data_IF_264934970666
#
_entry.id   IF_264934970666
#
_cell.length_a   1.000
_cell.length_b   1.000
_cell.length_c   1.000
_cell.angle_alpha   90.00
_cell.angle_beta   90.00
_cell.angle_gamma   90.00
#
_symmetry.space_group_name_H-M   'P 1'
#
loop_
_entity.id
_entity.type
_entity.pdbx_description
1 polymer ?
#
# COMPACT_ATOMS: atom_id res chain seq x y z
N UNK A 1 -3.22 43.09 -0.08
CA UNK A 1 -3.48 42.61 1.61
C UNK A 1 -2.40 41.41 1.74
N UNK A 2 -1.40 41.18 2.38
CA UNK A 2 -0.55 40.32 2.41
C UNK A 2 -0.32 39.42 3.24
N UNK A 3 -0.28 39.41 4.86
CA UNK A 3 -0.54 39.27 6.18
C UNK A 3 -1.90 39.14 6.80
N UNK A 4 -2.48 38.11 7.03
CA UNK A 4 -4.01 37.90 7.44
C UNK A 4 -3.73 37.32 9.02
N UNK A 5 -4.92 37.23 9.73
CA UNK A 5 -4.90 36.28 10.76
C UNK A 5 -6.65 36.04 10.75
N UNK A 6 -6.81 35.17 11.07
CA UNK A 6 -8.28 34.42 10.94
C UNK A 6 -8.09 33.38 11.85
N UNK A 7 -9.37 33.76 13.00
CA UNK A 7 -9.43 33.00 14.41
C UNK A 7 -11.04 32.91 14.60
N UNK A 8 -11.35 31.70 15.27
CA UNK A 8 -12.72 31.83 15.68
C UNK A 8 -13.74 32.22 14.58
N UNK A 9 -14.13 31.72 13.62
CA UNK A 9 -14.77 31.62 12.70
C UNK A 9 -15.46 30.28 12.61
N UNK A 10 -16.60 30.40 13.00
CA UNK A 10 -17.95 29.19 13.28
C UNK A 10 -17.87 27.99 12.30
N UNK A 11 -18.29 28.69 11.00
CA UNK A 11 -18.14 27.86 10.04
C UNK A 11 -16.97 27.08 9.79
N UNK A 12 -16.04 27.40 9.95
CA UNK A 12 -14.81 26.61 9.74
C UNK A 12 -14.41 24.97 10.61
N UNK A 13 -15.43 25.80 12.15
CA UNK A 13 -15.10 24.33 12.95
C UNK A 13 -15.22 22.96 12.81
N UNK A 14 -15.89 22.43 11.17
CA UNK A 14 -16.04 21.42 11.07
C UNK A 14 -14.90 20.57 10.32
N UNK A 15 -14.25 21.80 10.14
CA UNK A 15 -12.55 21.00 9.26
C UNK A 15 -11.60 20.94 10.94
N UNK A 16 -10.83 20.04 10.39
CA UNK A 16 -9.75 19.51 11.09
C UNK A 16 -8.63 21.06 10.60
N UNK A 17 -7.73 21.38 12.08
CA UNK A 17 -6.74 22.39 11.66
C UNK A 17 -6.26 22.41 10.30
N UNK A 18 -5.28 21.40 9.62
CA UNK A 18 -4.78 21.27 8.33
C UNK A 18 -6.00 21.79 7.46
N UNK A 19 -7.20 20.97 7.42
CA UNK A 19 -8.06 21.24 6.30
C UNK A 19 -8.64 22.97 5.88
N UNK A 20 -8.64 23.25 7.52
CA UNK A 20 -9.29 24.94 7.66
C UNK A 20 -8.08 25.58 7.21
N UNK A 21 -6.58 25.49 7.00
CA UNK A 21 -5.57 26.19 7.15
C UNK A 21 -5.71 26.29 5.66
N UNK A 22 -5.62 25.12 5.10
CA UNK A 22 -5.38 24.60 3.28
C UNK A 22 -6.97 25.38 2.62
N UNK A 23 -7.93 25.52 3.24
CA UNK A 23 -8.96 26.04 2.84
C UNK A 23 -9.25 27.41 2.48
N UNK A 24 -8.03 28.19 3.02
CA UNK A 24 -7.92 29.67 3.80
C UNK A 24 -6.94 29.74 2.57
N UNK A 25 -5.80 29.14 2.66
CA UNK A 25 -4.65 29.63 1.71
C UNK A 25 -5.34 29.16 0.21
N UNK A 26 -6.18 28.63 0.04
CA UNK A 26 -6.85 28.39 -1.54
C UNK A 26 -7.67 29.23 -2.05
N UNK A 27 -8.39 29.78 -0.43
CA UNK A 27 -9.60 31.07 -1.51
C UNK A 27 -8.37 32.33 -0.91
N UNK A 28 -7.13 32.38 -0.40
CA UNK A 28 -6.83 33.71 -0.28
C UNK A 28 -5.54 33.74 -0.96
N UNK A 29 -5.28 34.08 -2.38
CA UNK A 29 -4.03 33.57 -3.44
C UNK A 29 -3.21 34.57 -3.47
N UNK A 30 -3.85 35.97 -3.03
CA UNK A 30 -2.53 36.97 -2.18
C UNK A 30 -2.37 37.22 -0.92
N UNK A 31 -2.09 36.21 -0.16
CA UNK A 31 -2.07 36.26 1.24
C UNK A 31 -0.45 34.77 1.26
N UNK A 32 0.35 36.38 2.32
CA UNK A 32 2.00 35.39 2.16
C UNK A 32 2.36 34.81 3.76
N UNK A 33 1.03 35.44 4.61
CA UNK A 33 1.48 34.91 5.96
C UNK A 33 -0.58 34.80 6.51
N UNK A 34 -0.31 33.40 7.24
CA UNK A 34 -1.98 33.41 7.65
C UNK A 34 -1.47 32.81 9.29
N UNK A 35 -2.20 33.33 10.06
CA UNK A 35 -1.96 32.58 11.70
C UNK A 35 -0.63 33.20 12.25
N UNK A 36 0.35 34.43 11.59
CA UNK A 36 1.89 34.22 11.86
C UNK A 36 2.62 33.29 11.37
N UNK A 37 2.35 32.70 10.40
CA UNK A 37 3.31 31.85 9.68
C UNK A 37 3.01 32.13 7.99
N UNK A 38 4.68 31.91 7.79
CA UNK A 38 4.08 32.13 6.36
C UNK A 38 3.80 30.93 5.65
N UNK A 39 3.47 31.71 4.53
CA UNK A 39 2.85 30.34 3.10
C UNK A 39 4.07 30.20 2.68
N UNK A 40 4.43 28.70 2.51
CA UNK A 40 5.41 28.36 1.47
C UNK A 40 4.75 28.26 -0.09
N UNK A 41 5.19 28.50 -1.14
CA UNK A 41 4.65 27.75 -2.78
C UNK A 41 4.63 26.68 -2.83
N UNK A 42 5.03 25.43 -2.24
CA UNK A 42 4.80 24.34 -2.23
C UNK A 42 3.33 23.92 -1.32
N UNK A 43 3.23 24.78 -0.09
CA UNK A 43 2.17 24.37 0.42
C UNK A 43 0.90 24.90 -0.10
N UNK A 44 0.88 26.23 -1.01
CA UNK A 44 0.20 26.94 -1.71
C UNK A 44 -0.43 25.88 -2.50
N UNK A 45 0.21 25.22 -3.43
CA UNK A 45 0.08 24.33 -4.06
C UNK A 45 -0.13 23.23 -3.35
N UNK A 46 -0.22 22.44 -2.75
CA UNK A 46 -0.85 21.53 -1.70
C UNK A 46 -2.15 21.97 -1.34
N UNK A 47 -2.37 22.82 -0.68
CA UNK A 47 -3.61 23.71 -0.54
C UNK A 47 -4.69 23.90 -1.65
N UNK A 48 -4.04 24.44 -2.80
CA UNK A 48 -4.78 24.24 -3.74
C UNK A 48 -5.50 23.12 -4.38
N UNK A 49 -4.43 22.15 -4.43
CA UNK A 49 -5.05 20.42 -4.91
C UNK A 49 -5.53 20.39 -4.27
N UNK A 50 -5.48 20.33 -2.40
CA UNK A 50 -6.63 19.86 -1.38
C UNK A 50 -7.78 20.26 -1.34
N UNK A 51 -8.11 21.84 -2.09
CA UNK A 51 -9.10 22.37 -2.10
C UNK A 51 -10.37 21.92 -3.20
N UNK A 52 -9.58 21.97 -4.48
CA UNK A 52 -10.40 20.92 -5.51
C UNK A 52 -10.81 19.63 -5.50
N UNK A 53 -9.98 18.44 -4.59
CA UNK A 53 -10.17 17.44 -4.39
C UNK A 53 -11.66 17.69 -3.00
N UNK A 54 -11.42 18.29 -2.34
CA UNK A 54 -12.71 18.42 -1.56
C UNK A 54 -14.00 18.81 -1.73
N UNK A 55 -13.65 19.54 -3.05
CA UNK A 55 -14.98 20.09 -3.48
C UNK A 55 -14.93 19.24 -4.68
N UNK A 56 -14.92 17.92 -4.84
CA UNK A 56 -15.15 17.33 -5.80
C UNK A 56 -16.38 16.60 -5.74
N UNK A 57 -16.42 15.94 -4.17
CA UNK A 57 -17.72 15.14 -3.68
C UNK A 57 -18.81 16.15 -3.26
N UNK A 58 -18.99 17.23 -3.64
CA UNK A 58 -19.71 18.74 -3.01
C UNK A 58 -20.58 19.06 -4.27
N UNK A 59 -21.87 18.99 -3.90
CA UNK A 59 -22.78 19.46 -4.75
C UNK A 59 -22.33 21.09 -5.30
N UNK A 60 -22.01 21.92 -4.51
CA UNK A 60 -21.88 22.99 -4.51
C UNK A 60 -20.75 23.52 -4.82
N UNK A 61 -20.32 23.71 -5.67
CA UNK A 61 -19.05 24.14 -6.09
C UNK A 61 -18.56 25.61 -6.02
N UNK A 62 -17.81 26.51 -4.93
CA UNK A 62 -17.63 27.92 -5.32
C UNK A 62 -16.96 28.44 -6.59
N UNK A 63 -17.11 29.73 -7.08
CA UNK A 63 -16.07 30.09 -8.21
C UNK A 63 -14.74 29.68 -8.17
N UNK A 64 -13.82 30.20 -7.18
CA UNK A 64 -12.79 29.44 -7.01
C UNK A 64 -12.41 27.97 -7.38
N UNK A 65 -13.18 26.90 -7.12
CA UNK A 65 -12.92 25.61 -7.68
C UNK A 65 -12.15 25.92 -8.88
N UNK A 66 -13.05 26.32 -10.19
CA UNK A 66 -13.19 26.68 -11.30
C UNK A 66 -11.95 26.86 -11.79
N UNK A 67 -11.30 28.41 -11.42
CA UNK A 67 -10.23 28.90 -11.08
C UNK A 67 -8.74 28.15 -11.38
N UNK A 68 -8.87 27.19 -9.75
CA UNK A 68 -7.51 26.29 -9.84
C UNK A 68 -7.97 25.15 -10.49
N UNK A 69 -8.74 24.70 -10.51
CA UNK A 69 -9.24 23.39 -12.01
C UNK A 69 -8.49 23.78 -12.76
N UNK A 70 -8.95 25.31 -13.38
CA UNK A 70 -8.06 26.14 -14.71
C UNK A 70 -6.47 26.35 -14.26
N UNK A 71 -5.83 25.97 -13.58
CA UNK A 71 -4.67 26.27 -13.54
C UNK A 71 -4.02 24.73 -13.09
N UNK A 72 -4.53 24.03 -12.61
CA UNK A 72 -4.27 22.73 -11.57
C UNK A 72 -3.98 21.53 -12.41
N UNK A 73 -5.29 21.86 -13.64
CA UNK A 73 -6.01 20.73 -13.96
C UNK A 73 -6.81 19.90 -13.42
N UNK A 74 -7.59 19.07 -13.87
CA UNK A 74 -8.99 17.87 -13.41
C UNK A 74 -7.64 17.01 -12.47
N UNK A 75 -8.14 17.14 -11.09
CA UNK A 75 -7.33 15.86 -10.31
C UNK A 75 -8.61 15.01 -9.71
N UNK A 76 -7.54 13.70 -9.91
CA UNK A 76 -8.66 12.26 -9.67
C UNK A 76 -8.57 12.60 -7.76
N UNK A 77 -9.95 11.74 -7.09
CA UNK A 77 -9.98 11.77 -5.82
C UNK A 77 -8.35 11.10 -5.24
N UNK A 78 -8.26 10.87 -4.00
CA UNK A 78 -6.86 10.14 -3.13
C UNK A 78 -7.55 9.17 -3.08
N UNK A 79 -6.72 8.01 -3.77
CA UNK A 79 -7.37 6.69 -3.44
C UNK A 79 -6.33 6.26 -1.86
N UNK A 80 -7.01 5.61 -1.02
CA UNK A 80 -6.32 5.12 0.03
C UNK A 80 -5.51 3.44 -0.59
N UNK A 81 -4.49 3.45 -0.82
CA UNK A 81 -3.70 2.72 -1.57
C UNK A 81 -2.74 2.14 -0.33
N UNK A 82 -3.13 0.80 0.28
CA UNK A 82 -2.75 -0.12 0.58
C UNK A 82 -1.10 -0.28 0.50
N UNK A 83 -0.26 0.01 1.05
CA UNK A 83 1.04 -0.17 0.58
C UNK A 83 2.14 -1.25 1.08
N UNK A 84 1.47 -1.74 2.53
CA UNK A 84 1.75 -2.69 3.12
C UNK A 84 2.44 -3.90 2.58
N UNK A 85 3.21 -4.16 2.56
CA UNK A 85 3.95 -5.57 1.84
C UNK A 85 3.08 -6.68 1.87
N UNK A 86 2.81 -7.39 0.81
CA UNK A 86 2.09 -8.46 0.71
C UNK A 86 2.43 -9.28 1.86
N UNK A 87 1.31 -10.10 2.63
CA UNK A 87 1.68 -11.09 3.75
C UNK A 87 1.32 -12.43 3.24
N UNK A 88 0.97 -12.77 2.19
CA UNK A 88 0.38 -14.16 1.62
C UNK A 88 0.50 -13.90 0.13
N UNK A 89 1.25 -15.16 -0.23
CA UNK A 89 1.26 -15.30 -1.41
C UNK A 89 0.32 -16.98 -2.03
N UNK A 90 -0.52 -16.94 -3.21
CA UNK A 90 -0.75 -18.02 -3.83
C UNK A 90 0.15 -18.93 -4.59
N UNK A 91 0.69 -20.14 -4.28
CA UNK A 91 1.73 -20.86 -4.61
C UNK A 91 1.09 -22.27 -5.33
N UNK A 92 1.30 -23.31 -6.08
CA UNK A 92 1.40 -24.37 -6.29
C UNK A 92 2.44 -25.55 -5.35
N UNK A 93 1.57 -26.36 -5.02
CA UNK A 93 2.79 -27.46 -4.69
C UNK A 93 2.45 -28.71 -5.19
N UNK A 94 3.81 -29.13 -5.16
CA UNK A 94 4.22 -30.66 -6.35
C UNK A 94 4.32 -31.73 -5.16
N UNK A 95 3.96 -32.57 -4.93
CA UNK A 95 3.89 -34.26 -4.13
C UNK A 95 3.67 -35.19 -5.15
N UNK A 96 4.80 -36.08 -5.86
CA UNK A 96 4.91 -36.89 -6.27
C UNK A 96 3.59 -36.56 -7.83
N UNK A 97 2.48 -37.10 -7.95
CA UNK A 97 1.69 -36.80 -9.01
C UNK A 97 0.67 -35.64 -8.94
N UNK A 98 0.38 -35.03 -7.66
CA UNK A 98 -0.30 -34.60 -7.41
C UNK A 98 0.34 -32.97 -7.32
N UNK A 99 -0.73 -31.89 -7.57
CA UNK A 99 -0.39 -30.63 -7.30
C UNK A 99 -1.67 -29.66 -6.89
N UNK A 100 -1.44 -29.14 -5.96
CA UNK A 100 -2.52 -28.19 -5.43
C UNK A 100 -1.82 -27.13 -5.02
N UNK A 101 -3.17 -26.49 -5.20
CA UNK A 101 -3.11 -24.71 -4.91
C UNK A 101 -3.15 -24.21 -3.59
N UNK A 102 -2.11 -23.96 -2.80
CA UNK A 102 -2.03 -23.10 -1.72
C UNK A 102 -2.11 -21.51 -1.42
N UNK A 103 -2.91 -21.08 -0.38
CA UNK A 103 -2.15 -19.96 0.39
C UNK A 103 -1.17 -19.70 1.36
N UNK A 104 -0.15 -18.96 1.47
CA UNK A 104 1.00 -19.66 1.96
C UNK A 104 1.20 -17.74 2.92
N UNK A 105 0.92 -17.68 4.15
CA UNK A 105 1.40 -16.57 4.71
C UNK A 105 3.23 -16.29 4.83
N UNK A 106 3.38 -15.12 4.29
CA UNK A 106 5.08 -15.10 3.79
C UNK A 106 6.01 -14.80 5.35
N UNK A 107 4.90 -14.12 6.64
CA UNK A 107 5.28 -14.25 7.83
C UNK A 107 5.50 -15.49 8.81
N UNK A 108 5.04 -16.38 7.96
CA UNK A 108 5.74 -18.15 8.89
C UNK A 108 7.03 -18.43 8.50
N UNK A 109 6.90 -19.80 9.20
CA UNK A 109 8.29 -19.89 9.47
C UNK A 109 8.11 -21.28 7.83
N UNK A 110 9.50 -22.16 7.54
CA UNK A 110 9.72 -23.07 7.30
C UNK A 110 9.11 -24.05 7.64
N UNK A 111 9.07 -24.13 8.95
CA UNK A 111 8.92 -25.08 9.86
C UNK A 111 7.15 -25.09 9.58
N UNK A 112 6.55 -23.63 10.13
CA UNK A 112 5.40 -23.77 10.18
C UNK A 112 4.15 -24.54 8.80
N UNK A 113 5.14 -23.90 7.82
CA UNK A 113 5.30 -24.64 5.86
C UNK A 113 4.56 -25.94 6.22
N UNK A 114 5.71 -26.92 6.51
CA UNK A 114 6.09 -27.69 6.55
C UNK A 114 4.83 -28.71 7.54
N UNK A 115 4.68 -27.83 8.26
CA UNK A 115 3.19 -28.46 9.45
C UNK A 115 1.63 -28.90 8.45
N UNK A 116 1.92 -27.47 8.09
CA UNK A 116 0.53 -27.13 6.74
C UNK A 116 0.50 -28.05 6.06
N UNK A 117 1.63 -28.67 5.02
CA UNK A 117 2.03 -29.49 4.26
C UNK A 117 2.19 -30.63 4.49
N UNK A 118 2.46 -31.39 6.13
CA UNK A 118 2.26 -32.29 6.65
C UNK A 118 0.63 -32.81 6.64
N UNK A 119 -0.24 -32.02 7.44
CA UNK A 119 -1.75 -31.97 7.56
C UNK A 119 -2.64 -32.42 6.01
N UNK A 120 -1.83 -31.95 5.03
CA UNK A 120 -2.30 -32.08 3.38
C UNK A 120 -2.00 -33.33 3.17
N UNK A 121 -0.61 -33.64 3.20
CA UNK A 121 -0.17 -35.06 2.42
C UNK A 121 0.03 -36.03 3.21
N UNK A 122 -0.36 -35.44 4.30
CA UNK A 122 -0.56 -37.17 5.49
C UNK A 122 1.42 -37.62 5.62
N UNK A 123 2.54 -36.61 5.04
CA UNK A 123 3.63 -36.69 5.29
C UNK A 123 4.66 -36.03 6.49
N UNK A 124 4.90 -36.65 7.24
CA UNK A 124 5.70 -36.03 8.51
C UNK A 124 6.79 -35.26 8.44
N UNK A 125 6.88 -33.71 8.69
CA UNK A 125 8.21 -32.84 8.57
C UNK A 125 9.37 -33.43 8.67
N UNK A 126 9.94 -34.27 9.34
CA UNK A 126 10.87 -34.69 9.46
C UNK A 126 11.43 -35.55 7.82
N UNK A 127 10.23 -36.42 7.38
CA UNK A 127 10.69 -36.94 6.34
C UNK A 127 10.33 -36.55 4.78
N UNK A 128 10.27 -34.87 5.27
CA UNK A 128 10.26 -33.78 3.82
C UNK A 128 11.03 -32.63 3.85
N UNK A 129 11.31 -32.98 2.55
CA UNK A 129 12.25 -32.37 2.08
C UNK A 129 11.56 -31.45 0.90
N UNK A 130 11.49 -29.67 1.10
CA UNK A 130 11.01 -28.64 0.50
C UNK A 130 11.94 -28.08 -0.40
N UNK A 131 11.85 -27.73 -1.92
CA UNK A 131 12.30 -27.13 -2.62
C UNK A 131 11.26 -25.68 -2.85
N UNK A 132 11.95 -24.77 -3.31
CA UNK A 132 11.44 -23.65 -3.53
C UNK A 132 11.30 -23.37 -5.06
N UNK A 133 10.96 -23.08 -5.92
CA UNK A 133 10.87 -23.08 -7.66
C UNK A 133 10.19 -21.50 -7.54
N UNK A 134 11.39 -20.15 -8.01
CA UNK A 134 10.87 -19.33 -8.53
C UNK A 134 10.64 -19.22 -10.15
N UNK A 135 9.23 -18.92 -10.45
CA UNK A 135 8.68 -19.16 -11.79
C UNK A 135 9.48 -18.50 -12.91
N UNK A 136 10.27 -16.96 -12.45
CA UNK A 136 10.91 -16.07 -13.20
C UNK A 136 12.15 -17.22 -13.92
N UNK A 137 12.72 -17.80 -12.92
CA UNK A 137 14.10 -18.22 -12.79
C UNK A 137 14.27 -19.36 -13.10
N UNK A 138 13.08 -20.38 -12.73
CA UNK A 138 12.99 -21.89 -13.47
C UNK A 138 13.78 -22.07 -14.47
N UNK A 139 13.85 -21.61 -15.46
CA UNK A 139 14.79 -22.08 -16.73
C UNK A 139 16.34 -21.38 -16.66
N UNK A 140 16.53 -21.13 -15.15
CA UNK A 140 18.46 -20.53 -15.25
C UNK A 140 19.01 -20.76 -14.67
N UNK A 141 17.63 -21.87 -13.04
CA UNK A 141 18.33 -22.03 -11.92
C UNK A 141 17.18 -22.75 -11.70
N UNK A 142 17.98 -24.07 -10.67
CA UNK A 142 17.73 -25.25 -10.39
C UNK A 142 16.23 -25.01 -8.94
N UNK A 143 15.87 -26.10 -8.20
CA UNK A 143 15.11 -25.53 -7.44
C UNK A 143 15.85 -25.36 -6.26
N UNK A 144 15.49 -24.45 -5.34
CA UNK A 144 15.99 -24.47 -3.83
C UNK A 144 15.65 -25.03 -2.82
N UNK A 145 16.45 -25.54 -2.07
CA UNK A 145 16.02 -26.44 -0.64
C UNK A 145 15.90 -25.34 0.42
N UNK A 146 14.72 -25.51 0.97
CA UNK A 146 14.13 -25.00 1.96
C UNK A 146 14.91 -25.45 3.52
N UNK A 147 15.66 -25.61 3.72
CA UNK A 147 16.92 -25.94 4.48
C UNK A 147 16.67 -25.73 6.08
N UNK A 148 16.22 -24.26 5.98
CA UNK A 148 16.29 -23.71 7.62
C UNK A 148 15.03 -23.14 7.73
N UNK A 149 14.43 -24.32 8.89
CA UNK A 149 13.20 -24.36 9.46
C UNK A 149 12.76 -23.24 9.92
N UNK A 150 13.61 -22.03 10.88
CA UNK A 150 13.52 -21.22 11.63
C UNK A 150 13.31 -20.06 10.40
N UNK A 151 13.79 -20.14 9.21
CA UNK A 151 13.70 -19.10 8.03
C UNK A 151 11.98 -18.60 7.90
N UNK A 152 12.03 -17.29 7.59
CA UNK A 152 10.57 -16.82 7.46
C UNK A 152 10.37 -16.68 5.76
N UNK A 153 9.12 -17.41 5.73
CA UNK A 153 9.06 -17.34 3.98
C UNK A 153 9.42 -16.06 3.22
N UNK A 154 9.17 -14.31 3.81
CA UNK A 154 8.93 -13.40 3.01
C UNK A 154 10.70 -13.14 2.35
N UNK A 155 11.59 -14.18 3.33
CA UNK A 155 13.49 -14.09 2.58
C UNK A 155 13.58 -14.71 1.37
N UNK A 156 12.64 -15.38 0.83
CA UNK A 156 12.63 -16.61 -0.46
C UNK A 156 11.92 -15.43 -1.26
N UNK A 157 11.62 -14.12 -1.21
CA UNK A 157 10.56 -13.22 -2.25
C UNK A 157 9.39 -14.05 -2.91
N UNK A 158 8.71 -14.72 -2.26
CA UNK A 158 7.62 -15.58 -3.07
C UNK A 158 6.53 -14.98 -3.43
N UNK A 159 6.08 -14.95 -4.53
CA UNK A 159 5.45 -14.68 -5.45
C UNK A 159 4.20 -15.23 -5.53
N UNK A 160 3.16 -14.99 -5.77
CA UNK A 160 1.76 -15.05 -6.94
C UNK A 160 2.37 -15.97 -7.97
N UNK A 161 2.21 -17.59 -8.19
CA UNK A 161 2.08 -18.40 -8.97
C UNK A 161 3.42 -18.82 -9.12
N UNK A 162 4.46 -19.09 -8.06
CA UNK A 162 5.74 -19.98 -7.79
C UNK A 162 5.31 -21.09 -6.87
N UNK A 163 6.21 -22.26 -7.23
CA UNK A 163 5.98 -23.61 -7.39
C UNK A 163 6.60 -23.82 -5.87
N UNK A 164 6.57 -24.81 -5.16
CA UNK A 164 7.10 -25.31 -4.07
C UNK A 164 6.85 -27.01 -4.44
N UNK A 165 8.06 -28.14 -4.06
CA UNK A 165 8.56 -29.51 -4.46
C UNK A 165 8.19 -29.79 -3.37
N UNK A 166 7.65 -31.04 -2.92
CA UNK A 166 7.67 -31.99 -1.94
C UNK A 166 8.48 -32.74 -2.49
N UNK A 167 9.73 -33.21 -1.63
CA UNK A 167 10.42 -34.39 -2.03
C UNK A 167 10.26 -35.64 -0.63
N UNK A 168 10.17 -36.71 -0.32
CA UNK A 168 10.08 -37.76 0.47
C UNK A 168 11.52 -37.81 0.78
N UNK A 169 12.19 -37.96 2.23
CA UNK A 169 13.34 -38.25 2.58
C UNK A 169 13.38 -40.05 2.36
#
# INVERSE_FOLDING_TARGET
LEDIRLQGIPVLDALSELERRQHLIAYLPSVIRLNGSAILQKEREDAERAFIRFFLSEDERPKRFYELEAIHGKLDPLVDVDLSPKKTAQVFVHFCEEQSTLTVNLQQSVQELKATLSDKFGLRPAKMRLFYIDQDMKEFCGPDELRYNNRKLYSYQIRDGDEFLIDSK
#
